data_IF_890906245102
#
_entry.id   IF_890906245102
#
_cell.length_a   1.000
_cell.length_b   1.000
_cell.length_c   1.000
_cell.angle_alpha   90.00
_cell.angle_beta   90.00
_cell.angle_gamma   90.00
#
_symmetry.space_group_name_H-M   'P 1'
#
loop_
_entity.id
_entity.type
_entity.pdbx_description
1 polymer ?
#
# COMPACT_ATOMS: atom_id res chain seq x y z
N UNK A 1 41.55 -52.24 13.27
CA UNK A 1 41.29 -51.09 12.40
C UNK A 1 40.25 -50.63 11.49
N UNK A 2 39.27 -49.86 12.26
CA UNK A 2 37.99 -49.35 12.03
C UNK A 2 37.75 -49.14 10.35
N UNK A 3 36.70 -49.65 10.13
CA UNK A 3 36.28 -49.02 8.59
C UNK A 3 34.89 -48.22 9.04
N UNK A 4 35.02 -46.97 8.55
CA UNK A 4 33.87 -46.36 8.46
C UNK A 4 33.73 -45.55 7.20
N UNK A 5 32.59 -44.97 7.03
CA UNK A 5 32.11 -44.57 6.47
C UNK A 5 31.30 -45.48 5.13
N UNK A 6 30.07 -44.98 4.51
CA UNK A 6 29.57 -43.96 4.54
C UNK A 6 28.33 -43.87 3.32
N UNK A 7 26.93 -43.91 4.00
CA UNK A 7 25.94 -43.32 2.68
C UNK A 7 26.10 -42.31 2.08
N UNK A 8 25.83 -42.57 0.31
CA UNK A 8 25.35 -41.89 -0.24
C UNK A 8 24.23 -41.72 -0.76
N UNK A 9 23.38 -41.14 0.53
CA UNK A 9 21.86 -40.52 0.15
C UNK A 9 21.68 -39.48 -1.10
N UNK A 10 21.45 -39.81 -2.43
CA UNK A 10 20.95 -39.17 -3.36
C UNK A 10 20.14 -38.15 -3.19
N UNK A 11 20.06 -36.27 -3.01
CA UNK A 11 19.30 -35.69 -2.44
C UNK A 11 18.91 -35.24 -3.80
N UNK A 12 17.79 -35.58 -4.26
CA UNK A 12 17.06 -35.08 -5.60
C UNK A 12 17.54 -33.28 -4.86
N UNK A 13 17.84 -32.12 -5.61
CA UNK A 13 16.92 -31.18 -5.26
C UNK A 13 15.72 -31.31 -6.17
N UNK A 14 14.82 -31.34 -5.51
CA UNK A 14 13.65 -30.36 -6.17
C UNK A 14 13.66 -29.22 -6.07
N UNK A 15 14.39 -28.43 -6.80
CA UNK A 15 14.35 -26.57 -7.14
C UNK A 15 12.93 -26.57 -7.89
N UNK A 16 11.91 -26.06 -6.92
CA UNK A 16 10.39 -25.65 -7.32
C UNK A 16 11.12 -24.85 -7.46
N UNK A 17 11.26 -24.06 -8.91
CA UNK A 17 11.59 -23.42 -9.68
C UNK A 17 10.17 -22.23 -9.35
N UNK A 18 10.20 -21.79 -8.41
CA UNK A 18 9.51 -20.24 -8.49
C UNK A 18 9.80 -19.50 -8.96
N UNK A 19 9.22 -19.41 -10.44
CA UNK A 19 9.45 -18.33 -11.22
C UNK A 19 8.92 -17.16 -10.20
N UNK A 20 9.18 -16.00 -10.42
CA UNK A 20 9.24 -15.04 -9.59
C UNK A 20 7.94 -14.51 -9.81
N UNK A 21 6.88 -14.32 -9.26
CA UNK A 21 5.43 -13.63 -9.68
C UNK A 21 5.77 -12.64 -10.55
N UNK A 22 5.07 -12.27 -11.88
CA UNK A 22 4.98 -11.36 -12.81
C UNK A 22 5.10 -9.75 -11.67
N UNK A 23 6.31 -9.12 -11.40
CA UNK A 23 6.28 -8.02 -10.42
C UNK A 23 5.32 -6.89 -11.25
N UNK A 24 4.07 -7.15 -10.62
CA UNK A 24 2.89 -6.04 -11.43
C UNK A 24 3.05 -4.82 -10.57
N UNK A 25 3.93 -3.87 -11.38
CA UNK A 25 4.26 -2.66 -10.71
C UNK A 25 3.29 -1.84 -10.12
N UNK A 26 3.55 -0.99 -8.91
CA UNK A 26 2.39 -0.31 -8.31
C UNK A 26 2.81 1.39 -8.99
N UNK A 27 1.82 1.59 -8.90
CA UNK A 27 1.72 3.15 -9.43
C UNK A 27 2.41 4.34 -8.37
N UNK A 28 3.40 4.97 -8.07
CA UNK A 28 3.70 6.18 -7.24
C UNK A 28 3.16 7.31 -7.70
N UNK A 29 1.49 7.08 -7.40
CA UNK A 29 0.88 8.57 -8.32
C UNK A 29 1.52 9.94 -7.61
N UNK A 30 0.80 10.79 -7.92
CA UNK A 30 0.72 12.35 -8.05
C UNK A 30 -0.61 12.67 -7.95
N UNK A 31 -0.91 13.72 -7.07
CA UNK A 31 -2.40 14.61 -7.11
C UNK A 31 -2.51 14.67 -8.30
N UNK A 32 -1.25 15.67 -9.18
CA UNK A 32 -1.35 16.39 -10.63
C UNK A 32 -1.13 15.54 -11.31
N UNK A 33 -0.30 14.40 -11.10
CA UNK A 33 -0.26 12.92 -12.35
C UNK A 33 -1.21 11.86 -11.66
N UNK A 34 -2.13 11.56 -12.05
CA UNK A 34 -2.69 10.40 -11.60
C UNK A 34 -2.13 9.07 -12.05
N UNK A 35 -1.52 9.03 -13.10
CA UNK A 35 -1.14 8.04 -13.97
C UNK A 35 0.73 7.90 -13.77
N UNK A 36 0.94 8.86 -13.04
CA UNK A 36 2.85 8.80 -12.97
C UNK A 36 3.39 7.48 -13.01
N UNK A 37 4.52 7.25 -12.63
CA UNK A 37 5.31 6.42 -12.65
C UNK A 37 4.92 4.86 -11.81
N UNK A 38 5.27 4.08 -12.98
CA UNK A 38 5.19 2.39 -12.52
C UNK A 38 6.60 2.09 -11.85
N UNK A 39 6.25 1.45 -10.79
CA UNK A 39 7.54 1.31 -9.56
C UNK A 39 7.14 -0.07 -9.30
N UNK A 40 8.27 -0.83 -8.79
CA UNK A 40 8.05 -1.79 -7.97
C UNK A 40 7.89 -1.96 -6.43
N UNK A 41 7.20 -2.60 -5.24
CA UNK A 41 7.00 -2.32 -4.30
C UNK A 41 8.21 -2.09 -3.56
N UNK A 42 9.08 -2.98 -3.66
CA UNK A 42 10.65 -2.58 -3.23
C UNK A 42 11.15 -1.00 -3.68
N UNK A 43 11.09 -0.34 -4.46
CA UNK A 43 11.20 0.66 -4.98
C UNK A 43 10.46 1.57 -4.09
N UNK A 44 9.15 1.47 -3.97
CA UNK A 44 8.28 2.34 -3.43
C UNK A 44 8.50 2.43 -1.75
N UNK A 45 9.08 0.91 -1.48
CA UNK A 45 10.12 1.42 0.42
C UNK A 45 11.10 1.77 0.30
N UNK A 46 11.81 1.92 -0.95
CA UNK A 46 12.80 2.95 -0.54
C UNK A 46 12.63 3.96 -0.52
N UNK A 47 12.00 4.74 -1.69
CA UNK A 47 11.49 6.23 -1.62
C UNK A 47 11.04 6.54 -0.48
N UNK A 48 9.89 5.68 0.25
CA UNK A 48 9.47 6.13 1.72
C UNK A 48 10.73 6.27 2.66
N UNK A 49 11.32 5.19 2.64
CA UNK A 49 12.78 5.14 3.77
C UNK A 49 13.67 6.50 3.24
N UNK A 50 13.66 6.87 2.24
CA UNK A 50 14.34 8.15 1.36
C UNK A 50 13.96 9.69 2.40
N UNK A 51 12.32 9.77 2.28
CA UNK A 51 11.70 10.84 2.49
C UNK A 51 11.09 10.47 4.14
N UNK A 52 11.37 9.78 4.80
CA UNK A 52 11.58 9.53 6.57
C UNK A 52 12.87 10.57 6.80
N UNK A 53 13.80 9.91 5.99
CA UNK A 53 15.29 10.39 6.78
C UNK A 53 15.29 11.86 6.35
N UNK A 54 14.61 12.44 5.79
CA UNK A 54 14.33 14.39 5.82
C UNK A 54 13.69 14.66 7.36
N UNK A 55 13.69 16.17 7.58
CA UNK A 55 12.65 16.27 8.63
C UNK A 55 11.22 16.61 8.64
N UNK A 56 10.78 15.48 8.99
CA UNK A 56 9.38 15.07 8.94
C UNK A 56 8.38 16.20 9.07
N UNK A 57 7.98 17.11 8.00
CA UNK A 57 6.80 17.95 8.55
C UNK A 57 5.50 17.70 9.37
N UNK A 58 5.14 18.23 9.89
CA UNK A 58 3.62 18.43 10.60
C UNK A 58 2.70 18.65 8.99
N UNK A 59 1.79 17.63 8.68
CA UNK A 59 0.83 17.62 7.69
C UNK A 59 -0.43 17.24 7.79
N UNK A 60 -1.28 18.09 8.04
CA UNK A 60 -2.87 17.66 7.87
C UNK A 60 -3.29 16.90 6.77
N UNK A 61 -4.04 15.93 6.50
CA UNK A 61 -4.32 15.42 5.63
C UNK A 61 -5.58 16.04 5.14
N UNK A 62 -5.56 15.61 3.44
CA UNK A 62 -6.51 16.61 2.76
C UNK A 62 -7.85 15.45 2.76
N UNK A 63 -9.07 16.32 2.28
CA UNK A 63 -10.23 15.45 2.23
C UNK A 63 -10.17 13.81 1.69
N UNK A 64 -10.55 12.20 1.72
CA UNK A 64 -10.20 11.75 0.93
C UNK A 64 -10.92 12.06 -0.28
N UNK A 65 -11.93 12.42 -0.91
CA UNK A 65 -12.49 12.62 -2.17
C UNK A 65 -11.79 13.81 -2.86
N UNK A 66 -10.80 14.14 -2.43
CA UNK A 66 -9.09 15.05 -3.44
C UNK A 66 -8.43 14.21 -4.34
N UNK A 67 -8.46 12.76 -3.54
CA UNK A 67 -7.69 12.13 -4.15
C UNK A 67 -8.37 11.10 -5.50
N UNK A 68 -7.38 11.13 -6.07
CA UNK A 68 -7.84 10.66 -7.80
C UNK A 68 -8.08 9.21 -7.56
N UNK A 69 -7.17 8.03 -7.29
CA UNK A 69 -8.05 6.32 -6.81
C UNK A 69 -7.77 6.48 -5.58
N UNK A 70 -7.97 4.73 -5.95
CA UNK A 70 -7.22 3.98 -4.30
C UNK A 70 -5.85 3.90 -4.32
N UNK A 71 -4.89 3.61 -5.15
CA UNK A 71 -4.01 3.76 -5.59
C UNK A 71 -3.03 4.94 -5.01
N UNK A 72 -3.67 6.21 -5.23
CA UNK A 72 -3.34 7.55 -4.28
C UNK A 72 -3.73 7.17 -2.74
N UNK A 73 -4.51 6.94 -1.97
CA UNK A 73 -4.40 6.61 -0.68
C UNK A 73 -3.51 5.31 0.02
N UNK A 74 -3.22 3.94 -0.77
CA UNK A 74 -2.73 3.11 -0.67
C UNK A 74 -0.77 3.81 -0.83
N UNK A 75 -0.56 4.83 -1.58
CA UNK A 75 0.57 5.08 -1.62
C UNK A 75 0.60 6.39 -0.52
N UNK A 76 -0.29 7.10 -0.42
CA UNK A 76 -0.29 8.63 0.82
C UNK A 76 0.54 7.78 2.05
N UNK A 77 -0.68 6.50 2.39
CA UNK A 77 -0.42 5.88 3.61
C UNK A 77 0.82 5.11 4.03
N UNK A 78 1.41 4.27 2.83
CA UNK A 78 2.67 3.31 3.01
C UNK A 78 4.06 4.55 2.07
N UNK A 79 4.05 4.97 1.33
CA UNK A 79 5.13 5.57 0.98
C UNK A 79 4.89 7.31 1.06
N UNK A 80 4.27 7.94 1.36
CA UNK A 80 3.90 9.46 0.83
C UNK A 80 3.65 9.81 -0.50
N UNK A 81 2.61 11.33 -0.63
CA UNK A 81 1.94 11.40 -1.42
C UNK A 81 2.68 13.02 -1.90
N UNK A 82 3.25 13.57 -3.19
CA UNK A 82 3.66 15.04 -3.35
C UNK A 82 4.35 15.50 -2.82
N UNK A 83 5.88 14.77 -2.37
CA UNK A 83 6.72 15.24 -1.11
C UNK A 83 6.13 15.14 0.11
N UNK A 84 5.02 15.21 0.83
CA UNK A 84 4.73 14.75 1.94
C UNK A 84 4.99 13.17 2.51
N UNK A 85 5.43 13.00 3.90
CA UNK A 85 5.71 12.04 4.18
C UNK A 85 4.32 11.06 3.92
N UNK A 86 4.57 9.93 4.68
CA UNK A 86 3.86 8.21 4.60
C UNK A 86 2.87 9.06 5.56
N UNK A 87 1.15 8.64 6.11
CA UNK A 87 0.75 8.51 7.23
C UNK A 87 1.41 7.44 8.16
N UNK A 88 1.79 6.64 8.03
CA UNK A 88 2.55 6.00 9.03
C UNK A 88 3.89 6.32 9.70
N UNK A 89 4.67 7.28 8.93
CA UNK A 89 5.85 7.73 9.29
C UNK A 89 4.90 9.15 9.96
N UNK A 90 3.83 9.70 9.96
CA UNK A 90 3.54 10.58 10.63
C UNK A 90 2.60 10.43 11.93
N UNK A 91 2.01 9.09 12.00
CA UNK A 91 1.42 8.46 13.22
C UNK A 91 2.85 8.21 14.20
N UNK A 92 3.87 7.40 13.60
CA UNK A 92 4.87 7.45 14.17
C UNK A 92 5.74 8.56 14.80
N UNK A 93 5.78 9.85 14.38
CA UNK A 93 6.84 10.49 14.62
C UNK A 93 5.83 11.73 15.98
N UNK A 94 4.42 11.63 15.35
CA UNK A 94 3.88 12.91 16.19
C UNK A 94 3.15 12.33 16.87
N UNK A 95 2.09 10.95 16.76
CA UNK A 95 1.70 10.02 17.42
C UNK A 95 0.47 10.42 18.13
N UNK A 96 -0.24 10.05 19.09
CA UNK A 96 -1.84 10.51 19.13
C UNK A 96 -2.60 12.00 18.98
N UNK A 97 -1.66 13.07 19.36
CA UNK A 97 -2.05 14.08 18.83
C UNK A 97 -2.55 14.43 17.53
N UNK A 98 -1.50 14.25 16.60
CA UNK A 98 -1.74 13.96 15.51
C UNK A 98 -2.84 13.23 14.65
N UNK A 99 -2.69 11.96 15.32
CA UNK A 99 -4.40 11.37 14.78
C UNK A 99 -5.33 11.62 15.11
N UNK A 100 -5.44 12.52 16.58
CA UNK A 100 -6.77 13.47 17.11
C UNK A 100 -7.24 14.31 15.95
N UNK A 101 -5.67 15.05 15.77
CA UNK A 101 -6.27 16.46 14.66
C UNK A 101 -6.58 15.78 13.18
N UNK A 102 -6.25 14.47 12.87
CA UNK A 102 -6.64 14.25 11.69
C UNK A 102 -7.64 12.87 11.78
N UNK A 103 -8.78 12.23 12.78
CA UNK A 103 -9.47 11.65 13.38
C UNK A 103 -10.26 11.42 11.89
N UNK A 104 -11.11 12.13 11.87
CA UNK A 104 -12.00 12.35 10.50
C UNK A 104 -11.68 12.00 8.91
N UNK A 105 -10.47 12.52 9.01
CA UNK A 105 -9.33 12.33 7.89
C UNK A 105 -9.08 10.98 7.72
N UNK A 106 -8.31 10.18 8.67
CA UNK A 106 -7.81 8.84 9.08
C UNK A 106 -8.63 7.57 9.01
N UNK A 107 -10.49 8.17 9.22
CA UNK A 107 -11.24 6.99 9.46
C UNK A 107 -11.80 6.30 8.28
N UNK A 108 -12.10 6.61 7.30
CA UNK A 108 -11.94 6.07 5.69
C UNK A 108 -10.97 5.44 5.10
N UNK A 109 -9.65 6.62 5.50
CA UNK A 109 -7.83 5.76 4.89
C UNK A 109 -7.98 4.50 5.66
N UNK A 110 -8.35 4.44 6.74
CA UNK A 110 -8.02 3.01 7.52
C UNK A 110 -8.60 1.75 6.96
N UNK A 111 -10.14 2.31 6.58
CA UNK A 111 -10.91 1.81 6.48
C UNK A 111 -10.53 0.88 4.92
N UNK A 112 -10.14 2.18 3.87
CA UNK A 112 -9.77 1.63 2.83
C UNK A 112 -8.47 0.80 2.30
N UNK A 113 -7.65 0.67 3.52
CA UNK A 113 -6.84 0.25 3.86
C UNK A 113 -6.83 -1.19 4.35
N UNK A 114 -7.58 -1.56 5.30
CA UNK A 114 -8.26 -2.59 5.43
C UNK A 114 -8.83 -3.40 4.41
N UNK A 115 -9.19 -2.39 3.96
CA UNK A 115 -10.29 -3.77 2.43
C UNK A 115 -8.84 -3.75 1.44
N UNK A 116 -7.92 -2.98 1.79
CA UNK A 116 -7.02 -3.57 0.61
C UNK A 116 -6.53 -4.85 1.09
N UNK A 117 -5.62 -4.45 2.53
CA UNK A 117 -5.08 -5.75 2.84
C UNK A 117 -5.79 -7.16 3.58
N UNK A 118 -6.76 -7.08 3.20
CA UNK A 118 -8.11 -8.13 3.02
C UNK A 118 -7.60 -8.72 1.81
N UNK A 119 -8.18 -7.83 0.97
CA UNK A 119 -7.45 -8.32 -0.56
C UNK A 119 -6.38 -9.56 -0.91
N UNK A 120 -5.45 -8.79 -0.34
CA UNK A 120 -4.11 -9.03 -0.23
C UNK A 120 -3.74 -10.42 0.16
N UNK A 121 -4.85 -11.05 1.12
CA UNK A 121 -5.08 -12.12 1.77
C UNK A 121 -5.12 -13.83 -0.02
N UNK A 122 -5.78 -13.09 -1.32
CA UNK A 122 -5.92 -13.96 -2.32
C UNK A 122 -5.50 -13.05 -4.25
N UNK A 123 -4.98 -11.76 -3.51
CA UNK A 123 -4.15 -10.63 -4.47
C UNK A 123 -3.25 -10.55 -4.15
N UNK A 124 -2.57 -10.18 -5.46
CA UNK A 124 -1.12 -9.15 -5.45
C UNK A 124 -1.77 -7.76 -4.64
N UNK A 125 -1.07 -7.13 -4.51
CA UNK A 125 -1.35 -5.46 -3.95
C UNK A 125 -1.55 -4.71 -5.34
N UNK A 126 -1.50 -4.72 -6.27
CA UNK A 126 -1.66 -4.49 -7.49
C UNK A 126 -3.02 -4.70 -8.07
N UNK A 127 -2.82 -6.04 -7.75
CA UNK A 127 -4.29 -6.51 -8.32
C UNK A 127 -5.73 -5.84 -7.15
N UNK A 128 -5.33 -5.79 -5.94
CA UNK A 128 -6.34 -5.91 -4.76
C UNK A 128 -6.48 -4.04 -5.36
N UNK A 129 -5.91 -2.94 -5.66
CA UNK A 129 -5.85 -1.93 -5.67
C UNK A 129 -6.49 -1.40 -6.98
N UNK A 130 -6.86 -1.95 -8.15
CA UNK A 130 -6.94 -2.55 -9.58
C UNK A 130 -8.54 -2.83 -8.99
N UNK A 131 -8.83 -3.83 -8.13
CA UNK A 131 -10.16 -4.23 -7.94
C UNK A 131 -10.86 -3.28 -7.19
N UNK A 132 -9.97 -2.66 -6.44
CA UNK A 132 -10.91 -1.25 -5.78
C UNK A 132 -11.47 -0.26 -6.79
N UNK A 133 -10.25 0.43 -7.34
CA UNK A 133 -10.45 1.48 -8.47
C UNK A 133 -11.33 0.80 -9.94
N UNK A 134 -11.48 -0.25 -9.96
CA UNK A 134 -12.73 -0.84 -10.61
C UNK A 134 -13.55 -0.84 -9.92
N UNK A 135 -14.11 -1.22 -8.93
CA UNK A 135 -15.41 -0.75 -7.70
C UNK A 135 -15.65 0.39 -8.12
N UNK A 136 -14.87 1.25 -7.48
CA UNK A 136 -15.25 2.58 -7.84
C UNK A 136 -15.37 3.17 -8.40
N UNK A 137 -15.50 2.65 -10.26
CA UNK A 137 -15.66 3.35 -11.27
C UNK A 137 -15.16 5.20 -11.34
N UNK A 138 -16.32 5.65 -12.08
CA UNK A 138 -16.23 6.85 -12.14
C UNK A 138 -16.71 7.84 -10.80
N UNK A 139 -17.01 7.03 -9.92
CA UNK A 139 -17.46 7.49 -8.46
C UNK A 139 -15.94 8.70 -7.43
N UNK A 140 -16.54 9.30 -7.01
CA UNK A 140 -15.68 9.67 -5.97
C UNK A 140 -14.88 8.71 -4.76
N UNK A 141 -13.67 8.54 -3.94
CA UNK A 141 -13.23 7.43 -3.40
C UNK A 141 -14.28 7.62 -2.05
N UNK A 142 -15.04 8.88 -1.79
CA UNK A 142 -15.92 8.99 -0.61
C UNK A 142 -17.35 8.20 -0.95
N UNK A 143 -17.65 7.87 -2.00
CA UNK A 143 -18.92 7.06 -2.66
C UNK A 143 -18.17 5.75 -2.64
N UNK A 144 -17.22 5.09 -2.97
CA UNK A 144 -16.18 3.99 -2.98
C UNK A 144 -16.76 3.14 -1.60
N UNK A 145 -16.06 4.03 -0.51
CA UNK A 145 -16.51 3.49 1.15
C UNK A 145 -17.67 3.88 1.43
N UNK A 146 -18.60 5.05 1.50
CA UNK A 146 -19.81 5.01 1.95
C UNK A 146 -20.99 4.19 1.08
N UNK A 147 -21.13 4.01 0.14
CA UNK A 147 -22.12 3.42 -0.82
C UNK A 147 -21.80 1.85 -1.29
N UNK A 148 -20.22 1.85 -1.73
CA UNK A 148 -20.41 0.75 -2.42
C UNK A 148 -19.19 -0.78 -1.57
N UNK A 149 -18.83 -0.26 -0.29
CA UNK A 149 -18.47 -0.97 0.86
C UNK A 149 -18.87 -1.30 2.15
N UNK A 150 -19.56 0.05 1.98
CA UNK A 150 -20.26 0.04 3.55
C UNK A 150 -21.64 -0.28 3.31
N UNK A 151 -22.33 -0.03 2.06
CA UNK A 151 -23.75 -0.35 1.78
C UNK A 151 -24.46 0.61 2.50
N UNK A 152 -24.26 2.39 2.28
CA UNK A 152 -25.16 2.95 3.20
C UNK A 152 -26.26 3.57 1.97
N UNK A 153 -27.53 4.09 2.77
CA UNK A 153 -28.05 4.35 0.94
C UNK A 153 -28.25 5.37 0.88
N UNK A 154 -28.14 5.64 -0.56
CA UNK A 154 -27.90 7.24 -1.15
C UNK A 154 -28.49 8.31 -0.44
#
# INVERSE_FOLDING_TARGET
MKKNSGKHRRQSHNETNHKPLPLIPLIIPTSVHPQAEWITFSEGVSIAAERANKKIPYYMLPVLGTLPSVHHVYAEWYFGLDGKPAIKTLIEKYGKDWIRDNNARLCRRRFLINEIEMREMQHSTAEALVLLDGLRGDDGLNRLVDVKLLGRPR
#
